data_IF_184732915620
#
_entry.id   IF_184732915620
#
_cell.length_a   1.000
_cell.length_b   1.000
_cell.length_c   1.000
_cell.angle_alpha   90.00
_cell.angle_beta   90.00
_cell.angle_gamma   90.00
#
_symmetry.space_group_name_H-M   'P 1'
#
loop_
_entity.id
_entity.type
_entity.pdbx_description
1 polymer ?
#
# COMPACT_ATOMS: atom_id res chain seq x y z
N UNK A 1 44.48 40.41 21.79
CA UNK A 1 44.74 39.25 21.36
C UNK A 1 44.82 38.34 21.78
N UNK A 2 45.73 37.80 22.95
CA UNK A 2 45.53 36.86 23.23
C UNK A 2 43.92 35.78 23.73
N UNK A 3 43.30 36.94 24.63
CA UNK A 3 42.23 37.03 24.98
C UNK A 3 40.94 36.10 23.98
N UNK A 4 41.37 37.05 23.27
CA UNK A 4 40.38 36.64 21.94
C UNK A 4 40.51 35.32 21.30
N UNK A 5 41.63 34.60 20.91
CA UNK A 5 42.34 33.64 20.47
C UNK A 5 42.06 32.56 21.46
N UNK A 6 41.86 32.90 22.79
CA UNK A 6 41.44 31.68 23.70
C UNK A 6 40.03 31.68 23.84
N UNK A 7 39.35 32.58 23.24
CA UNK A 7 37.85 32.67 23.44
C UNK A 7 37.48 32.28 22.23
N UNK A 8 38.13 32.08 21.20
CA UNK A 8 38.16 31.49 20.02
C UNK A 8 38.13 30.23 20.03
N UNK A 9 39.31 29.99 20.31
CA UNK A 9 39.59 28.37 20.72
C UNK A 9 38.86 27.77 21.74
N UNK A 10 38.50 28.11 22.67
CA UNK A 10 37.45 27.68 23.60
C UNK A 10 35.78 27.15 22.92
N UNK A 11 35.54 28.44 21.97
CA UNK A 11 34.31 28.30 21.54
C UNK A 11 34.64 27.19 20.30
N UNK A 12 35.81 27.16 19.16
CA UNK A 12 35.35 25.67 18.57
C UNK A 12 35.84 24.34 19.59
N UNK A 13 36.17 24.42 20.37
CA UNK A 13 36.40 23.04 20.98
C UNK A 13 35.20 22.47 21.21
N UNK A 14 34.40 23.38 21.84
CA UNK A 14 32.57 23.12 22.51
C UNK A 14 32.06 22.79 21.33
N UNK A 15 32.24 23.64 20.22
CA UNK A 15 31.44 22.94 19.18
C UNK A 15 31.93 21.77 18.38
N UNK A 16 33.31 21.74 18.42
CA UNK A 16 33.24 20.26 17.92
C UNK A 16 33.62 18.97 18.77
N UNK A 17 32.95 19.03 20.04
CA UNK A 17 32.78 18.42 20.93
C UNK A 17 31.26 17.68 21.01
N UNK A 18 30.36 18.88 20.81
CA UNK A 18 29.27 18.95 20.37
C UNK A 18 28.29 17.79 18.98
N UNK A 19 29.35 18.23 17.72
CA UNK A 19 29.71 17.54 16.63
C UNK A 19 29.96 16.09 16.93
N UNK A 20 30.68 15.66 17.41
CA UNK A 20 31.12 14.50 17.92
C UNK A 20 30.31 13.48 18.64
N UNK A 21 29.48 14.15 20.04
CA UNK A 21 28.24 13.37 19.90
C UNK A 21 27.27 13.32 19.43
N UNK A 22 26.87 14.15 18.52
CA UNK A 22 25.80 13.85 17.28
C UNK A 22 26.09 12.36 16.00
N UNK A 23 27.53 13.26 15.70
CA UNK A 23 27.75 11.89 15.17
C UNK A 23 27.82 10.42 15.94
N UNK A 24 28.14 10.46 17.03
CA UNK A 24 27.99 9.11 17.92
C UNK A 24 26.82 8.86 18.17
N UNK A 25 25.87 9.84 18.42
CA UNK A 25 24.75 9.35 18.72
C UNK A 25 23.62 8.64 17.26
N UNK A 26 24.41 9.60 15.56
CA UNK A 26 23.75 9.13 15.08
C UNK A 26 24.27 7.81 14.26
N UNK A 27 25.34 7.37 15.35
CA UNK A 27 25.96 5.98 14.80
C UNK A 27 25.67 4.85 15.41
N UNK A 28 24.53 5.27 16.60
CA UNK A 28 24.75 3.68 18.00
C UNK A 28 22.84 3.94 16.93
N UNK A 29 21.95 4.80 16.22
CA UNK A 29 20.35 4.57 15.79
C UNK A 29 20.71 3.65 14.55
N UNK A 30 19.46 3.11 15.09
CA UNK A 30 19.73 2.07 13.87
C UNK A 30 18.39 2.67 13.06
N UNK A 31 17.54 3.48 13.42
CA UNK A 31 16.83 4.38 12.57
C UNK A 31 17.59 5.43 13.01
N UNK A 32 17.63 6.39 11.88
CA UNK A 32 18.41 7.70 11.51
C UNK A 32 16.98 8.91 11.71
N UNK A 33 16.49 8.66 11.52
CA UNK A 33 14.98 9.46 11.86
C UNK A 33 14.57 9.67 13.09
N UNK A 34 14.93 9.01 14.20
CA UNK A 34 14.73 9.02 14.95
C UNK A 34 16.15 10.37 15.67
N UNK A 35 16.55 10.60 15.51
CA UNK A 35 17.66 11.35 15.27
C UNK A 35 17.14 12.83 16.24
N UNK A 36 16.02 13.59 15.59
CA UNK A 36 15.39 14.92 15.88
C UNK A 36 15.01 14.55 17.71
N UNK A 37 14.17 13.13 17.94
CA UNK A 37 13.68 13.46 19.04
C UNK A 37 15.13 13.14 20.36
N UNK A 38 16.52 12.83 19.85
CA UNK A 38 16.92 12.80 20.75
C UNK A 38 17.91 14.18 20.52
N UNK A 39 18.01 14.75 19.86
CA UNK A 39 18.72 15.99 19.68
C UNK A 39 18.66 16.65 21.68
N UNK A 40 20.01 17.13 21.96
CA UNK A 40 20.04 17.89 22.80
C UNK A 40 19.27 19.18 22.66
N UNK A 41 18.64 20.00 24.25
CA UNK A 41 18.56 21.04 24.11
C UNK A 41 19.61 22.20 23.60
N UNK A 42 18.43 22.84 22.72
CA UNK A 42 19.02 24.26 21.98
C UNK A 42 19.82 25.08 23.51
N UNK A 43 20.74 25.94 22.76
CA UNK A 43 21.69 27.34 23.98
C UNK A 43 21.12 28.42 23.07
N UNK A 44 21.02 28.62 22.22
CA UNK A 44 20.68 29.89 21.58
C UNK A 44 19.51 30.25 20.45
N UNK A 45 19.50 30.98 19.55
CA UNK A 45 18.33 31.30 18.82
C UNK A 45 18.72 29.97 17.70
N UNK A 46 19.45 30.24 16.89
CA UNK A 46 19.90 29.37 15.58
C UNK A 46 20.07 28.20 15.69
N UNK A 47 20.16 27.52 16.99
CA UNK A 47 20.24 26.17 17.17
C UNK A 47 18.84 26.11 17.51
N UNK A 48 17.82 27.01 18.08
CA UNK A 48 16.90 26.30 18.12
C UNK A 48 15.95 25.91 16.70
N UNK A 49 16.41 27.11 15.91
CA UNK A 49 15.54 26.95 14.85
C UNK A 49 15.80 25.54 14.33
N UNK A 50 17.38 25.82 13.94
CA UNK A 50 17.56 23.61 13.33
C UNK A 50 17.37 22.55 14.65
N UNK A 51 17.23 22.92 15.71
CA UNK A 51 16.16 21.87 16.54
C UNK A 51 14.76 21.90 16.34
N UNK A 52 13.92 22.46 15.63
CA UNK A 52 12.56 22.61 15.78
C UNK A 52 12.84 21.88 14.34
N UNK A 53 13.15 22.80 13.35
CA UNK A 53 12.92 22.10 11.88
C UNK A 53 13.48 20.20 11.84
N UNK A 54 14.60 19.69 12.69
CA UNK A 54 14.86 18.60 12.63
C UNK A 54 13.95 17.67 13.64
N UNK A 55 13.19 18.24 14.60
CA UNK A 55 12.02 17.42 15.47
C UNK A 55 11.17 17.66 14.07
N UNK A 56 10.63 18.40 13.36
CA UNK A 56 9.72 18.55 12.61
C UNK A 56 9.70 16.86 11.27
N UNK A 57 11.33 17.04 11.23
CA UNK A 57 11.17 16.02 9.94
C UNK A 57 11.48 14.75 10.45
N UNK A 58 11.90 14.31 11.84
CA UNK A 58 11.75 13.48 12.49
C UNK A 58 10.43 12.81 12.87
N UNK A 59 9.79 13.59 12.99
CA UNK A 59 8.16 13.64 13.30
C UNK A 59 7.55 12.90 11.88
N UNK A 60 7.43 13.65 11.16
CA UNK A 60 7.42 13.25 9.19
C UNK A 60 7.78 11.80 8.97
N UNK A 61 9.07 11.93 9.48
CA UNK A 61 9.43 10.39 9.30
C UNK A 61 9.48 9.27 9.81
N UNK A 62 8.73 9.67 11.64
CA UNK A 62 7.99 8.54 12.07
C UNK A 62 7.05 8.13 11.52
N UNK A 63 6.23 9.09 11.52
CA UNK A 63 4.55 9.31 10.86
C UNK A 63 4.71 8.86 9.51
N UNK A 64 5.78 8.68 8.50
CA UNK A 64 5.67 7.99 7.51
C UNK A 64 5.93 6.42 7.75
N UNK A 65 6.88 6.24 8.79
CA UNK A 65 7.57 4.73 8.97
C UNK A 65 6.29 3.92 9.33
N UNK A 66 5.75 4.59 10.45
CA UNK A 66 4.59 3.96 11.20
C UNK A 66 3.24 3.30 9.72
N UNK A 67 3.15 4.60 9.51
CA UNK A 67 2.18 4.68 8.21
C UNK A 67 2.68 3.47 7.29
N UNK A 68 3.48 3.32 6.77
CA UNK A 68 4.12 2.16 5.90
C UNK A 68 4.09 0.72 6.89
N UNK A 69 4.31 0.21 8.34
CA UNK A 69 4.05 -0.73 8.53
C UNK A 69 2.84 -1.22 8.62
N UNK A 70 2.04 -0.16 9.12
CA UNK A 70 0.76 -0.17 9.56
C UNK A 70 -0.01 -0.98 7.76
N UNK A 71 0.48 -0.22 6.76
CA UNK A 71 -0.10 -0.36 5.03
C UNK A 71 0.29 -1.97 4.86
N UNK A 72 1.10 -2.14 5.49
CA UNK A 72 2.02 -3.73 5.01
C UNK A 72 1.11 -4.73 5.77
N UNK A 73 0.74 -4.56 7.52
CA UNK A 73 0.09 -5.54 8.55
C UNK A 73 -1.12 -5.34 7.67
N UNK A 74 -2.36 -4.45 7.42
CA UNK A 74 -3.14 -4.60 6.94
C UNK A 74 -3.33 -5.10 5.55
N UNK A 75 -2.19 -5.04 4.73
CA UNK A 75 -1.95 -6.09 3.17
C UNK A 75 -1.91 -7.59 3.82
N UNK A 76 -0.40 -7.67 5.03
CA UNK A 76 -0.85 -9.45 5.24
C UNK A 76 -2.19 -10.36 5.59
N UNK A 77 -2.88 -9.30 6.30
CA UNK A 77 -4.07 -9.59 7.02
C UNK A 77 -4.83 -9.77 5.89
N UNK A 78 -5.21 -9.04 4.98
CA UNK A 78 -5.67 -9.01 3.46
C UNK A 78 -5.71 -10.72 2.94
N UNK A 79 -4.55 -10.91 2.89
CA UNK A 79 -3.76 -11.85 1.72
C UNK A 79 -4.16 -12.85 2.64
N UNK A 80 -4.21 -13.07 4.13
CA UNK A 80 -3.92 -14.58 4.83
C UNK A 80 -5.83 -14.67 4.77
N UNK A 81 -6.70 -13.73 4.94
CA UNK A 81 -7.96 -14.02 4.77
C UNK A 81 -8.49 -14.40 3.42
N UNK A 82 -7.98 -13.53 2.54
CA UNK A 82 -7.83 -14.57 1.53
C UNK A 82 -7.96 -15.92 0.89
N UNK A 83 -6.80 -16.38 1.26
CA UNK A 83 -6.32 -17.14 1.03
C UNK A 83 -7.10 -18.32 2.01
N UNK A 84 -7.60 -18.22 3.15
CA UNK A 84 -8.49 -18.70 3.54
C UNK A 84 -9.95 -18.92 3.08
N UNK A 85 -10.08 -17.69 2.14
CA UNK A 85 -11.27 -17.78 1.57
C UNK A 85 -11.16 -18.60 -0.20
N UNK A 86 -10.12 -18.46 -0.49
CA UNK A 86 -10.22 -19.99 -1.77
C UNK A 86 -9.61 -21.43 -1.24
N UNK A 87 -9.31 -21.55 0.24
CA UNK A 87 -9.06 -22.79 0.54
C UNK A 87 -10.56 -23.60 0.58
N UNK A 88 -11.69 -22.90 0.47
CA UNK A 88 -13.17 -23.61 0.77
C UNK A 88 -13.57 -23.67 -0.65
N UNK A 89 -13.45 -23.02 -1.09
CA UNK A 89 -13.65 -23.88 -2.86
C UNK A 89 -12.86 -24.82 -3.09
N UNK A 90 -11.44 -24.70 -2.89
CA UNK A 90 -10.64 -25.61 -3.48
C UNK A 90 -10.73 -27.17 -2.93
N UNK A 91 -11.20 -26.73 -1.17
CA UNK A 91 -11.03 -28.25 -0.37
C UNK A 91 -13.11 -28.62 -1.09
N UNK A 92 -13.90 -28.04 -1.41
CA UNK A 92 -15.19 -28.44 -1.90
C UNK A 92 -14.90 -29.10 -2.96
N UNK A 93 -13.71 -28.56 -4.22
CA UNK A 93 -13.89 -29.33 -5.37
C UNK A 93 -12.96 -30.93 -4.82
N UNK A 94 -11.94 -30.57 -3.90
CA UNK A 94 -11.91 -31.98 -3.76
C UNK A 94 -12.44 -32.92 -3.04
N UNK A 95 -13.37 -32.82 -2.11
CA UNK A 95 -14.76 -33.38 -1.86
C UNK A 95 -15.44 -34.17 -2.69
N UNK A 96 -15.73 -33.28 -3.75
CA UNK A 96 -16.51 -33.84 -5.01
C UNK A 96 -15.80 -34.48 -5.80
N UNK A 97 -14.84 -34.40 -6.27
CA UNK A 97 -14.11 -35.45 -7.21
C UNK A 97 -14.10 -36.81 -6.30
N UNK A 98 -13.68 -36.95 -4.54
CA UNK A 98 -13.79 -38.01 -3.64
C UNK A 98 -14.83 -38.94 -3.95
N UNK A 99 -16.02 -37.90 -4.10
CA UNK A 99 -17.55 -38.45 -3.96
C UNK A 99 -18.54 -38.74 -5.57
N UNK A 100 -17.56 -39.23 -6.29
CA UNK A 100 -17.42 -39.23 -7.62
C UNK A 100 -18.13 -38.28 -8.45
N UNK A 101 -17.35 -37.25 -8.14
CA UNK A 101 -16.98 -36.10 -9.04
C UNK A 101 -18.61 -35.46 -10.14
N UNK A 102 -19.14 -34.80 -9.27
CA UNK A 102 -20.64 -34.18 -10.16
C UNK A 102 -20.28 -32.95 -10.86
N UNK A 103 -19.51 -33.05 -12.49
CA UNK A 103 -19.03 -31.75 -13.29
C UNK A 103 -20.13 -30.64 -12.64
N UNK A 104 -21.09 -30.62 -12.48
CA UNK A 104 -21.90 -29.02 -12.32
C UNK A 104 -21.75 -28.52 -11.11
N UNK A 105 -21.73 -29.24 -10.11
CA UNK A 105 -20.79 -28.70 -8.79
C UNK A 105 -18.95 -28.49 -9.03
N UNK A 106 -18.46 -29.10 -9.58
CA UNK A 106 -16.96 -28.65 -9.28
C UNK A 106 -16.93 -27.75 -10.02
N UNK A 107 -17.61 -27.72 -11.44
CA UNK A 107 -17.56 -26.35 -12.24
C UNK A 107 -17.98 -25.00 -11.32
N UNK A 108 -18.99 -25.12 -10.72
CA UNK A 108 -19.38 -23.95 -9.85
C UNK A 108 -18.58 -23.73 -8.71
N UNK A 109 -17.84 -24.43 -8.27
CA UNK A 109 -16.70 -23.94 -7.34
C UNK A 109 -14.90 -23.50 -8.24
N UNK A 110 -14.95 -24.28 -9.02
CA UNK A 110 -13.84 -23.41 -9.65
C UNK A 110 -14.32 -22.45 -10.28
N UNK A 111 -15.46 -21.85 -10.79
CA UNK A 111 -15.82 -20.41 -10.49
C UNK A 111 -15.83 -19.68 -9.59
N UNK A 112 -15.78 -19.89 -8.38
CA UNK A 112 -15.86 -19.15 -7.13
C UNK A 112 -14.43 -19.35 -6.97
N UNK A 113 -13.50 -19.82 -6.98
CA UNK A 113 -12.23 -19.84 -7.11
C UNK A 113 -11.64 -18.64 -7.94
N UNK A 114 -11.95 -18.97 -8.88
CA UNK A 114 -11.57 -18.00 -9.95
C UNK A 114 -11.78 -16.47 -9.64
N UNK A 115 -13.22 -16.57 -9.34
CA UNK A 115 -13.46 -15.10 -8.86
C UNK A 115 -13.07 -14.28 -7.92
N UNK A 116 -12.69 -15.51 -6.62
CA UNK A 116 -11.74 -15.04 -5.62
C UNK A 116 -10.40 -13.92 -6.18
N UNK A 117 -9.91 -15.20 -7.12
CA UNK A 117 -8.45 -14.84 -7.45
C UNK A 117 -8.49 -13.38 -8.67
N UNK A 118 -9.89 -13.23 -8.92
CA UNK A 118 -9.93 -12.16 -10.12
C UNK A 118 -9.87 -10.68 -9.12
N UNK A 119 -10.60 -11.39 -7.90
CA UNK A 119 -11.11 -10.47 -6.61
C UNK A 119 -9.15 -9.82 -6.12
N UNK A 120 -8.35 -10.69 -6.26
CA UNK A 120 -7.56 -9.99 -5.47
C UNK A 120 -6.11 -9.68 -6.20
N UNK A 121 -6.24 -10.28 -7.79
CA UNK A 121 -5.60 -9.18 -8.56
C UNK A 121 -6.09 -7.89 -8.68
N UNK A 122 -7.40 -7.69 -8.80
CA UNK A 122 -7.91 -6.43 -8.79
C UNK A 122 -7.28 -5.62 -7.44
N UNK A 123 -7.49 -5.85 -6.17
CA UNK A 123 -6.71 -5.48 -5.52
C UNK A 123 -5.35 -5.50 -5.32
N UNK A 124 -4.58 -6.13 -6.05
CA UNK A 124 -2.99 -5.95 -5.72
C UNK A 124 -2.49 -5.13 -7.07
N UNK A 125 -3.54 -5.23 -8.27
CA UNK A 125 -3.72 -3.64 -8.83
C UNK A 125 -3.58 -2.16 -8.36
N UNK A 126 -4.50 -2.11 -7.73
CA UNK A 126 -5.02 -0.94 -7.25
C UNK A 126 -3.86 -0.33 -6.36
N UNK A 127 -3.07 -1.04 -5.42
CA UNK A 127 -1.96 -0.51 -4.89
C UNK A 127 -0.64 -0.40 -5.68
N UNK A 128 -0.90 -0.88 -6.72
CA UNK A 128 0.34 -0.56 -7.74
C UNK A 128 -0.20 0.06 -8.89
N UNK A 129 -0.70 1.55 -8.96
CA UNK A 129 -1.55 2.13 -9.93
C UNK A 129 -0.52 2.39 -11.53
N UNK A 130 0.68 3.08 -10.52
CA UNK A 130 2.18 3.09 -11.64
C UNK A 130 2.63 2.18 -12.79
N UNK A 131 1.67 1.07 -12.42
CA UNK A 131 2.80 -0.46 -13.10
C UNK A 131 1.87 -0.73 -14.30
N UNK A 132 0.65 -0.71 -14.45
CA UNK A 132 -0.40 -1.34 -14.85
C UNK A 132 -1.39 0.01 -15.32
N UNK A 133 -1.90 0.51 -14.89
CA UNK A 133 -2.56 1.88 -15.46
C UNK A 133 -2.76 2.09 -17.19
N UNK A 134 -3.66 1.88 -17.64
CA UNK A 134 -3.47 2.27 -19.30
C UNK A 134 -4.71 3.12 -19.49
N UNK A 135 -4.79 4.42 -19.53
CA UNK A 135 -5.49 5.02 -19.74
C UNK A 135 -5.79 5.69 -21.23
N UNK A 136 -7.20 4.89 -21.92
CA UNK A 136 -7.77 4.67 -23.41
C UNK A 136 -9.24 5.36 -23.63
N UNK A 137 -9.11 5.91 -24.72
CA UNK A 137 -10.46 5.84 -24.85
C UNK A 137 -11.49 4.31 -24.95
N UNK A 138 -12.25 4.20 -23.50
CA UNK A 138 -13.07 3.16 -23.94
C UNK A 138 -14.83 3.50 -24.24
N UNK A 139 -15.75 2.88 -24.77
CA UNK A 139 -16.99 2.83 -25.04
C UNK A 139 -17.70 2.28 -23.58
N UNK A 140 -18.38 3.09 -23.42
CA UNK A 140 -19.02 2.31 -21.44
C UNK A 140 -20.13 1.37 -22.23
N UNK A 141 -20.61 1.01 -23.08
CA UNK A 141 -21.31 0.22 -23.77
C UNK A 141 -20.87 -0.91 -23.93
N UNK A 142 -19.22 -1.27 -24.59
CA UNK A 142 -18.51 -2.23 -24.80
C UNK A 142 -18.34 -2.72 -22.94
N UNK A 143 -18.25 -1.90 -22.50
CA UNK A 143 -17.74 -2.32 -20.99
C UNK A 143 -19.01 -2.83 -19.78
N UNK A 144 -20.23 -2.34 -19.84
CA UNK A 144 -21.36 -2.95 -19.70
C UNK A 144 -21.67 -4.27 -20.38
N UNK A 145 -21.18 -4.48 -21.51
CA UNK A 145 -21.82 -5.60 -22.17
C UNK A 145 -20.61 -6.26 -22.19
N UNK A 146 -19.65 -6.41 -21.73
CA UNK A 146 -18.27 -7.28 -20.92
C UNK A 146 -18.70 -8.04 -19.56
N UNK A 147 -19.09 -6.90 -19.15
CA UNK A 147 -19.46 -7.37 -17.35
C UNK A 147 -20.47 -8.14 -17.26
N UNK A 148 -21.96 -7.54 -18.55
CA UNK A 148 -23.31 -8.30 -18.43
C UNK A 148 -22.59 -10.16 -18.97
N UNK A 149 -21.74 -10.18 -20.01
CA UNK A 149 -21.53 -11.42 -20.34
C UNK A 149 -20.99 -12.48 -19.52
N UNK A 150 -19.84 -11.53 -18.67
CA UNK A 150 -19.26 -12.44 -17.71
C UNK A 150 -19.85 -12.66 -16.19
N UNK A 151 -21.21 -12.13 -16.24
CA UNK A 151 -22.42 -12.53 -14.97
C UNK A 151 -23.74 -13.67 -15.90
N UNK A 152 -23.11 -13.75 -16.54
CA UNK A 152 -24.84 -14.39 -18.08
C UNK A 152 -24.87 -15.69 -17.30
N UNK A 153 -24.22 -16.73 -16.51
CA UNK A 153 -25.30 -17.73 -16.08
C UNK A 153 -25.59 -17.57 -15.00
N UNK A 154 -25.38 -16.28 -13.64
CA UNK A 154 -26.30 -15.44 -12.91
C UNK A 154 -27.14 -15.01 -13.05
N UNK A 155 -27.50 -14.17 -13.91
CA UNK A 155 -28.01 -13.63 -14.45
C UNK A 155 -29.82 -14.34 -15.48
N UNK A 156 -29.13 -15.21 -15.84
CA UNK A 156 -30.24 -15.95 -16.37
C UNK A 156 -30.92 -17.21 -15.60
N UNK A 157 -29.82 -18.05 -14.49
CA UNK A 157 -30.74 -18.81 -13.35
C UNK A 157 -31.65 -17.54 -12.00
N UNK A 158 -30.99 -16.26 -11.89
CA UNK A 158 -32.19 -15.35 -11.49
C UNK A 158 -32.69 -14.85 -12.18
N UNK A 159 -33.35 -15.45 -13.22
CA UNK A 159 -34.72 -14.97 -14.48
C UNK A 159 -34.19 -13.11 -14.47
N UNK A 160 -32.85 -12.30 -14.61
CA UNK A 160 -33.09 -11.19 -13.91
C UNK A 160 -32.92 -10.82 -16.22
N UNK A 161 -33.81 -10.21 -16.66
CA UNK A 161 -33.44 -9.44 -17.80
C UNK A 161 -32.17 -8.07 -18.12
N UNK A 162 -31.47 -7.93 -18.70
CA UNK A 162 -30.61 -6.78 -18.73
C UNK A 162 -30.62 -6.14 -20.02
N UNK A 163 -31.17 -4.70 -19.96
CA UNK A 163 -31.25 -3.54 -21.30
C UNK A 163 -30.79 -2.80 -20.84
N UNK A 164 -29.70 -2.50 -22.18
CA UNK A 164 -28.28 -1.52 -21.94
C UNK A 164 -29.01 -0.37 -23.12
N UNK A 165 -29.21 1.47 -22.84
CA UNK A 165 -29.61 1.62 -23.67
C UNK A 165 -28.34 3.35 -23.12
N UNK A 166 -28.29 3.63 -25.02
CA UNK A 166 -27.06 4.85 -25.10
C UNK A 166 -25.54 4.48 -24.97
N UNK A 167 -24.78 4.98 -25.32
CA UNK A 167 -23.14 5.01 -25.49
C UNK A 167 -22.68 6.00 -25.48
N UNK A 168 -21.54 5.49 -24.67
CA UNK A 168 -20.38 7.14 -24.55
C UNK A 168 -18.98 6.46 -24.31
N UNK A 169 -17.98 7.88 -24.57
CA UNK A 169 -16.53 7.41 -24.47
C UNK A 169 -15.77 7.93 -23.06
N UNK A 170 -15.47 7.55 -22.50
CA UNK A 170 -14.28 8.05 -21.26
C UNK A 170 -12.98 7.53 -21.88
N UNK A 171 -12.22 8.37 -21.18
CA UNK A 171 -10.71 7.98 -21.15
C UNK A 171 -10.39 7.68 -20.02
N UNK A 172 -9.92 6.11 -19.50
CA UNK A 172 -9.89 5.57 -18.53
C UNK A 172 -9.70 3.94 -18.75
N UNK A 173 -8.83 3.45 -17.80
CA UNK A 173 -8.39 2.17 -17.67
C UNK A 173 -9.53 1.22 -17.93
N UNK A 174 -10.13 0.45 -19.11
CA UNK A 174 -10.41 -0.44 -19.24
C UNK A 174 -10.93 -1.66 -18.04
N UNK A 175 -9.38 -2.02 -18.38
CA UNK A 175 -9.77 -3.07 -16.95
C UNK A 175 -10.36 -2.54 -16.09
N UNK A 176 -9.84 -1.78 -15.15
CA UNK A 176 -10.88 -0.93 -14.00
C UNK A 176 -12.06 -0.89 -13.85
N UNK A 177 -12.47 -1.21 -15.12
CA UNK A 177 -14.11 -0.61 -14.96
C UNK A 177 -14.93 -1.86 -15.48
N UNK A 178 -14.35 -2.93 -15.37
CA UNK A 178 -14.78 -4.24 -15.49
C UNK A 178 -15.06 -4.80 -14.00
#
# INVERSE_FOLDING_TARGET
>A
FAFAAVWLAAGYFVARSRLKRLEKMKSQLKETYLLGELLPKPRDGVEREYFEVMKEVSRSAIGAAENAVREKEEYCEYVESWIHEIKTPLTACSLILANGGDPAKLKRELKRADNLTETILYYARLRSPEKDTSIAAVSAAAVVAEAVKSQRELLVAAKIGVETTGDFSVYTDGKSLC
#
